data_IF_220597855737
#
_entry.id   IF_220597855737
#
_cell.length_a   1.000
_cell.length_b   1.000
_cell.length_c   1.000
_cell.angle_alpha   90.00
_cell.angle_beta   90.00
_cell.angle_gamma   90.00
#
_symmetry.space_group_name_H-M   'P 1'
#
loop_
_entity.id
_entity.type
_entity.pdbx_description
1 polymer ?
#
# COMPACT_ATOMS: atom_id res chain seq x y z
N UNK A 1 11.02 -6.14 36.19
CA UNK A 1 11.92 -6.68 34.66
C UNK A 1 11.08 -6.98 33.56
N UNK A 2 10.72 -6.16 32.39
CA UNK A 2 9.80 -6.53 31.50
C UNK A 2 10.31 -7.69 30.43
N UNK A 3 9.81 -8.49 30.18
CA UNK A 3 9.91 -10.25 29.25
C UNK A 3 10.44 -9.87 28.13
N UNK A 4 10.53 -8.65 27.67
CA UNK A 4 10.54 -8.30 26.09
C UNK A 4 12.36 -7.54 26.48
N UNK A 5 12.46 -6.66 27.31
CA UNK A 5 14.08 -6.26 28.20
C UNK A 5 14.87 -6.97 28.47
N UNK A 6 14.51 -8.22 29.09
CA UNK A 6 15.37 -9.70 29.12
C UNK A 6 15.60 -10.36 28.53
N UNK A 7 14.58 -10.58 27.54
CA UNK A 7 15.41 -11.12 26.08
C UNK A 7 15.89 -10.58 25.45
N UNK A 8 15.81 -8.53 25.01
CA UNK A 8 16.97 -8.31 24.56
C UNK A 8 18.25 -8.09 25.28
N UNK A 9 18.47 -8.41 26.50
CA UNK A 9 19.53 -8.58 26.78
C UNK A 9 19.71 -9.86 26.91
N UNK A 10 19.36 -11.14 26.45
CA UNK A 10 20.15 -12.50 26.56
C UNK A 10 20.59 -12.25 24.84
N UNK A 11 19.74 -11.60 24.12
CA UNK A 11 20.43 -11.25 22.59
C UNK A 11 21.81 -10.98 22.85
N UNK A 12 22.62 -9.82 23.63
CA UNK A 12 23.47 -8.87 23.95
C UNK A 12 22.84 -7.29 23.68
N UNK A 13 21.81 -6.94 22.74
CA UNK A 13 21.60 -5.59 22.71
C UNK A 13 20.87 -4.92 23.71
N UNK A 14 21.42 -3.50 23.96
CA UNK A 14 20.64 -2.53 24.95
C UNK A 14 19.72 -2.13 24.09
N UNK A 15 18.16 -2.00 24.93
CA UNK A 15 17.57 -1.49 24.93
C UNK A 15 17.47 0.14 24.61
N UNK A 16 17.25 0.65 23.58
CA UNK A 16 17.52 1.93 23.41
C UNK A 16 16.36 2.71 22.90
N UNK A 17 15.43 1.61 22.46
CA UNK A 17 14.30 2.44 21.93
C UNK A 17 12.94 2.92 23.23
N UNK A 18 12.75 4.17 23.32
CA UNK A 18 11.74 4.23 24.50
C UNK A 18 10.35 4.10 23.90
N UNK A 19 9.95 3.20 25.09
CA UNK A 19 8.38 2.55 24.56
C UNK A 19 7.16 3.47 24.78
N UNK A 20 7.73 4.70 23.40
CA UNK A 20 6.63 5.24 23.48
C UNK A 20 5.50 5.17 22.23
N UNK A 21 5.35 4.37 21.75
CA UNK A 21 4.41 3.84 20.77
C UNK A 21 3.25 3.13 21.12
N UNK A 22 1.74 3.67 21.94
CA UNK A 22 1.03 3.28 22.42
C UNK A 22 0.27 1.69 21.32
N UNK A 23 -0.26 1.17 21.79
CA UNK A 23 -1.01 -0.01 20.87
C UNK A 23 -1.86 0.93 19.68
N UNK A 24 -2.46 1.98 20.10
CA UNK A 24 -3.35 2.92 19.28
C UNK A 24 -2.60 3.59 18.29
N UNK A 25 -1.84 3.96 18.62
CA UNK A 25 -0.80 4.58 17.95
C UNK A 25 -0.06 3.77 16.86
N UNK A 26 0.73 2.73 17.34
CA UNK A 26 1.42 1.78 16.51
C UNK A 26 0.21 0.88 15.01
N UNK A 27 -1.11 1.04 15.35
CA UNK A 27 -2.11 0.47 14.69
C UNK A 27 -2.35 1.54 13.60
N UNK A 28 -2.87 2.89 14.40
CA UNK A 28 -3.03 4.09 13.68
C UNK A 28 -1.78 4.42 12.50
N UNK A 29 -0.44 4.40 12.50
CA UNK A 29 0.87 4.37 11.62
C UNK A 29 0.79 3.42 10.77
N UNK A 30 0.48 1.98 11.53
CA UNK A 30 0.60 0.50 10.42
C UNK A 30 -0.75 0.79 9.37
N UNK A 31 -2.15 0.90 9.54
CA UNK A 31 -2.96 1.66 8.62
C UNK A 31 -3.02 2.67 7.91
N UNK A 32 -2.26 3.88 8.05
CA UNK A 32 -2.13 4.63 7.21
C UNK A 32 -0.63 4.62 6.52
N UNK A 33 0.02 3.66 6.55
CA UNK A 33 1.18 2.91 5.37
C UNK A 33 0.73 2.27 4.32
N UNK A 34 -0.38 1.24 4.96
CA UNK A 34 -1.40 1.23 4.09
C UNK A 34 -2.15 1.53 3.08
N UNK A 35 -2.29 2.70 3.47
CA UNK A 35 -3.42 3.50 2.21
C UNK A 35 -4.47 2.71 1.67
N UNK A 36 -4.99 2.42 1.91
CA UNK A 36 -6.44 1.98 1.38
C UNK A 36 -6.84 2.86 0.41
N UNK A 37 -7.05 3.80 0.63
CA UNK A 37 -7.81 4.94 -0.11
C UNK A 37 -6.84 5.13 -1.63
N UNK A 38 -5.38 5.65 -1.53
CA UNK A 38 -4.83 5.33 -2.83
C UNK A 38 -4.54 4.04 -3.44
N UNK A 39 -4.91 2.85 -2.66
CA UNK A 39 -4.44 1.43 -3.08
C UNK A 39 -5.37 1.02 -4.10
N UNK A 40 -6.91 1.13 -3.75
CA UNK A 40 -8.57 1.05 -4.11
C UNK A 40 -8.23 1.73 -5.76
N UNK A 41 -8.32 3.69 -5.31
CA UNK A 41 -8.88 4.05 -6.34
C UNK A 41 -7.60 4.22 -7.48
N UNK A 42 -6.32 3.43 -7.37
CA UNK A 42 -5.61 3.07 -8.68
C UNK A 42 -5.67 1.60 -9.11
N UNK A 43 -6.42 0.88 -8.37
CA UNK A 43 -6.28 -0.56 -8.80
C UNK A 43 -7.84 -1.05 -9.18
N UNK A 44 -9.00 -0.20 -9.11
CA UNK A 44 -9.99 -0.67 -8.88
C UNK A 44 -10.31 -0.49 -10.24
N UNK A 45 -10.16 -0.03 -11.34
CA UNK A 45 -10.25 0.03 -12.90
C UNK A 45 -9.23 -1.53 -13.74
N UNK A 46 -8.20 -1.82 -12.88
CA UNK A 46 -7.93 -2.69 -13.11
C UNK A 46 -8.56 -4.06 -12.67
N UNK A 47 -8.94 -4.12 -11.58
CA UNK A 47 -9.29 -5.17 -10.69
C UNK A 47 -10.76 -5.59 -11.72
N UNK A 48 -11.54 -4.35 -12.10
CA UNK A 48 -13.09 -4.48 -12.54
C UNK A 48 -12.84 -5.20 -13.50
N UNK A 49 -11.02 -5.07 -15.01
CA UNK A 49 -10.99 -5.30 -16.01
C UNK A 49 -10.71 -6.65 -16.26
N UNK A 50 -10.05 -7.11 -15.32
CA UNK A 50 -9.59 -8.33 -15.22
C UNK A 50 -9.83 -9.71 -14.58
N UNK A 51 -11.20 -9.09 -13.63
CA UNK A 51 -11.75 -10.44 -12.89
C UNK A 51 -13.07 -10.20 -12.67
N UNK A 52 -13.73 -8.94 -12.82
CA UNK A 52 -14.75 -8.18 -12.73
C UNK A 52 -15.40 -8.29 -11.35
N UNK A 53 -16.22 -7.52 -10.92
CA UNK A 53 -16.88 -7.32 -9.56
C UNK A 53 -16.50 -8.51 -8.45
N UNK A 54 -16.66 -9.84 -9.15
CA UNK A 54 -16.76 -10.91 -7.87
C UNK A 54 -15.71 -11.24 -7.33
N UNK A 55 -14.62 -11.24 -8.56
CA UNK A 55 -13.08 -11.65 -8.59
C UNK A 55 -12.82 -10.65 -7.12
N UNK A 56 -13.06 -9.58 -7.20
CA UNK A 56 -12.92 -7.93 -6.44
C UNK A 56 -12.98 -7.94 -5.06
N UNK A 57 -14.23 -8.72 -4.67
CA UNK A 57 -15.00 -9.14 -3.19
C UNK A 57 -14.30 -10.08 -2.71
N UNK A 58 -14.39 -11.57 -3.17
CA UNK A 58 -14.27 -12.85 -2.92
C UNK A 58 -12.41 -13.15 -2.92
N UNK A 59 -11.87 -12.17 -3.45
CA UNK A 59 -10.22 -12.37 -4.42
C UNK A 59 -9.35 -11.41 -2.78
N UNK A 60 -10.34 -10.66 -2.57
CA UNK A 60 -9.67 -9.33 -1.25
C UNK A 60 -9.69 -10.71 0.07
N UNK A 61 -11.20 -11.30 -0.01
CA UNK A 61 -11.28 -12.26 1.47
C UNK A 61 -10.26 -12.96 1.23
N UNK A 62 -10.00 -13.60 0.60
CA UNK A 62 -8.91 -15.23 0.47
C UNK A 62 -7.49 -14.43 0.88
N UNK A 63 -6.88 -13.58 -0.35
CA UNK A 63 -5.84 -12.79 -0.17
C UNK A 63 -5.83 -12.16 1.76
N UNK A 64 -6.70 -11.58 2.27
CA UNK A 64 -6.59 -11.05 3.71
C UNK A 64 -6.78 -12.35 4.86
N UNK A 65 -7.00 -13.46 4.12
CA UNK A 65 -6.87 -14.67 5.05
C UNK A 65 -5.53 -15.23 4.88
N UNK A 66 -4.82 -15.69 3.93
CA UNK A 66 -3.25 -15.83 3.45
C UNK A 66 -2.42 -14.88 4.46
N UNK A 67 -2.76 -13.56 4.08
CA UNK A 67 -1.81 -12.41 5.00
C UNK A 67 -1.73 -12.52 5.92
N UNK A 68 -3.34 -12.57 6.70
CA UNK A 68 -3.26 -12.85 8.37
C UNK A 68 -2.39 -14.07 8.21
N UNK A 69 -2.12 -15.03 8.04
CA UNK A 69 -1.33 -16.38 8.27
C UNK A 69 0.05 -16.02 8.37
N UNK A 70 0.34 -15.34 7.84
CA UNK A 70 1.93 -14.70 7.48
C UNK A 70 1.71 -13.56 8.48
N UNK A 71 1.16 -12.79 8.94
CA UNK A 71 1.29 -12.00 9.88
C UNK A 71 1.05 -12.53 11.17
N UNK A 72 0.64 -13.86 11.38
CA UNK A 72 0.64 -14.65 12.64
C UNK A 72 1.73 -15.36 12.63
N UNK A 73 2.35 -16.04 12.06
CA UNK A 73 4.02 -16.28 11.67
C UNK A 73 5.12 -15.48 12.32
N UNK A 74 4.69 -14.13 11.36
CA UNK A 74 5.40 -12.92 11.64
C UNK A 74 5.92 -12.51 12.72
N UNK A 75 3.95 -12.34 14.07
CA UNK A 75 4.15 -11.81 15.39
C UNK A 75 5.22 -12.95 16.05
N UNK A 76 4.72 -14.28 16.21
CA UNK A 76 5.73 -15.09 16.44
C UNK A 76 7.17 -15.27 16.61
N UNK A 77 7.67 -14.96 15.33
CA UNK A 77 8.91 -14.20 15.23
C UNK A 77 9.57 -13.02 15.89
N UNK A 78 8.69 -12.08 15.85
CA UNK A 78 8.74 -10.72 16.33
C UNK A 78 8.68 -10.94 17.96
N UNK A 79 7.96 -11.81 18.73
CA UNK A 79 7.92 -11.81 20.35
C UNK A 79 9.57 -12.98 20.25
N UNK A 80 9.58 -13.83 19.83
CA UNK A 80 11.16 -14.66 19.79
C UNK A 80 12.45 -13.21 20.05
N UNK A 81 12.47 -12.53 18.80
CA UNK A 81 13.72 -11.57 18.31
C UNK A 81 13.33 -10.25 18.68
N UNK A 82 12.74 -9.26 19.71
CA UNK A 82 12.83 -7.85 19.45
C UNK A 82 13.83 -7.79 19.10
N UNK A 83 14.19 -7.19 17.88
CA UNK A 83 15.48 -6.46 17.59
C UNK A 83 14.79 -5.39 16.56
N UNK A 84 15.77 -4.47 16.84
CA UNK A 84 15.15 -3.02 15.37
C UNK A 84 16.17 -3.70 14.17
N UNK A 85 15.33 -3.51 13.06
CA UNK A 85 15.55 -4.19 11.75
C UNK A 85 15.91 -5.72 11.69
N UNK A 86 14.50 -6.29 12.52
CA UNK A 86 14.56 -7.89 12.30
C UNK A 86 14.39 -8.21 11.14
N UNK A 87 14.30 -8.08 9.72
CA UNK A 87 14.00 -9.15 8.79
C UNK A 87 15.30 -9.77 8.67
N UNK A 88 16.61 -8.99 8.44
CA UNK A 88 17.57 -9.67 8.07
C UNK A 88 18.25 -10.40 9.35
N UNK A 89 18.16 -9.81 10.41
CA UNK A 89 18.39 -10.34 11.70
C UNK A 89 17.67 -11.89 11.91
N UNK A 90 16.51 -11.89 11.84
CA UNK A 90 15.86 -13.04 11.96
C UNK A 90 16.35 -13.98 10.36
N UNK A 91 16.30 -13.68 9.29
CA UNK A 91 17.08 -14.13 8.25
C UNK A 91 18.34 -14.90 8.14
N UNK A 92 18.88 -14.21 9.56
CA UNK A 92 20.69 -14.81 10.05
C UNK A 92 20.46 -15.57 10.86
N UNK A 93 18.80 -15.31 11.73
CA UNK A 93 19.15 -16.34 13.22
C UNK A 93 18.70 -17.77 12.94
N UNK A 94 17.82 -17.96 12.07
CA UNK A 94 16.89 -19.09 11.54
C UNK A 94 17.92 -20.06 10.63
N UNK A 95 18.03 -19.41 9.58
CA UNK A 95 19.56 -19.78 8.64
C UNK A 95 20.34 -20.42 9.26
N UNK A 96 20.77 -20.46 10.10
CA UNK A 96 22.03 -20.85 11.29
C UNK A 96 23.17 -20.33 11.03
N UNK A 97 24.45 -21.13 11.39
CA UNK A 97 25.66 -20.44 11.42
C UNK A 97 26.56 -20.22 10.03
N UNK A 98 26.43 -21.48 9.15
CA UNK A 98 26.44 -21.56 8.25
C UNK A 98 25.91 -20.53 6.81
N UNK A 99 25.08 -20.44 6.81
CA UNK A 99 23.96 -19.57 5.88
C UNK A 99 23.26 -18.52 6.39
N UNK A 100 23.20 -18.39 7.78
CA UNK A 100 22.88 -17.19 8.31
C UNK A 100 23.52 -16.04 7.34
N UNK A 101 24.91 -15.29 6.99
CA UNK A 101 24.80 -13.94 6.28
C UNK A 101 24.52 -14.21 5.06
N UNK A 102 24.53 -15.08 4.19
CA UNK A 102 24.17 -15.80 2.89
C UNK A 102 22.23 -15.28 2.87
N UNK A 103 21.27 -15.98 3.32
CA UNK A 103 20.38 -15.80 4.06
C UNK A 103 19.87 -14.36 4.21
N UNK A 104 20.85 -13.54 5.07
CA UNK A 104 19.98 -12.05 5.33
C UNK A 104 20.78 -11.23 4.18
N UNK A 105 21.95 -11.77 3.55
CA UNK A 105 22.08 -11.21 2.21
C UNK A 105 20.79 -11.37 1.28
N UNK A 106 20.43 -12.20 0.78
CA UNK A 106 19.72 -12.40 -0.06
C UNK A 106 18.26 -11.30 0.81
N UNK A 107 17.75 -11.78 1.41
CA UNK A 107 16.78 -10.66 2.21
C UNK A 107 17.23 -9.07 2.54
N UNK A 108 18.60 -9.04 2.53
CA UNK A 108 18.82 -7.51 2.58
C UNK A 108 18.06 -7.03 0.94
N UNK A 109 18.58 -7.81 -0.21
CA UNK A 109 18.82 -7.18 -1.62
C UNK A 109 17.14 -7.27 -2.13
N UNK A 110 16.63 -8.45 -1.53
CA UNK A 110 15.00 -8.24 -1.76
C UNK A 110 14.15 -7.51 -1.47
N UNK A 111 14.18 -7.07 0.39
CA UNK A 111 13.93 -5.94 1.03
C UNK A 111 14.06 -4.23 0.36
N UNK A 112 15.22 -4.54 -0.62
CA UNK A 112 15.66 -2.93 -1.16
C UNK A 112 15.34 -3.16 -2.27
N UNK A 113 15.54 -4.23 -3.24
CA UNK A 113 14.24 -4.13 -4.65
C UNK A 113 12.70 -3.90 -4.48
N UNK A 114 12.72 -4.43 -3.37
CA UNK A 114 10.37 -4.18 -2.86
C UNK A 114 10.67 -2.96 -2.66
N UNK A 115 11.74 -2.43 -1.85
CA UNK A 115 11.44 -0.62 -1.46
C UNK A 115 11.06 0.26 -2.99
N UNK A 116 12.46 0.09 -3.52
CA UNK A 116 12.19 0.49 -5.02
C UNK A 116 11.24 0.54 -6.14
N UNK A 117 10.97 -0.61 -5.93
CA UNK A 117 9.19 -1.04 -6.97
C UNK A 117 8.59 -0.71 -6.22
N UNK A 118 8.01 -0.73 -4.95
CA UNK A 118 7.00 -0.04 -4.28
C UNK A 118 7.30 1.50 -4.75
N UNK A 119 8.23 2.25 -4.20
CA UNK A 119 8.75 3.65 -4.35
C UNK A 119 8.05 3.90 -6.06
N UNK A 120 9.13 3.25 -7.11
CA UNK A 120 8.33 3.61 -8.44
C UNK A 120 6.91 3.03 -9.00
N UNK A 121 6.63 2.03 -8.05
CA UNK A 121 4.66 2.51 -8.41
C UNK A 121 3.79 3.22 -8.41
N UNK A 122 4.15 3.77 -6.65
CA UNK A 122 3.60 4.53 -6.07
C UNK A 122 3.39 6.09 -6.92
N UNK A 123 5.00 6.46 -7.20
CA UNK A 123 5.05 7.33 -7.87
C UNK A 123 4.35 7.65 -9.21
N UNK A 124 4.79 6.79 -9.94
CA UNK A 124 3.80 5.96 -11.27
C UNK A 124 2.37 6.48 -11.36
N UNK A 125 2.07 5.60 -10.42
CA UNK A 125 0.21 5.95 -10.04
C UNK A 125 0.19 7.24 -9.97
N UNK A 126 0.87 8.08 -9.39
CA UNK A 126 0.60 9.31 -9.22
C UNK A 126 1.00 10.36 -10.63
N UNK A 127 1.96 9.81 -11.24
CA UNK A 127 1.68 10.71 -13.08
C UNK A 127 0.72 10.10 -13.68
N UNK A 128 0.52 9.11 -13.47
CA UNK A 128 -0.80 8.65 -13.77
C UNK A 128 -2.47 9.62 -13.53
N UNK A 129 -2.55 9.71 -11.87
CA UNK A 129 -3.62 10.73 -11.41
C UNK A 129 -3.59 11.93 -12.08
N UNK A 130 -2.18 12.28 -11.99
CA UNK A 130 -2.11 13.79 -12.58
C UNK A 130 -2.04 14.10 -14.08
N UNK A 131 -1.40 13.31 -14.95
CA UNK A 131 -2.44 13.26 -16.00
C UNK A 131 -3.73 13.45 -16.61
N UNK A 132 -4.44 12.22 -15.66
CA UNK A 132 -6.30 12.40 -15.55
C UNK A 132 -6.36 13.70 -15.37
N UNK A 133 -5.63 14.53 -14.10
CA UNK A 133 -6.57 15.51 -13.69
C UNK A 133 -6.29 16.94 -14.74
N UNK A 134 -4.89 16.56 -15.35
CA UNK A 134 -4.79 17.73 -16.44
C UNK A 134 -6.12 17.49 -17.67
N UNK A 135 -5.80 16.18 -17.77
CA UNK A 135 -6.88 15.71 -18.90
C UNK A 135 -8.21 16.77 -18.83
N UNK A 136 -8.59 16.65 -17.33
CA UNK A 136 -10.07 17.10 -16.86
C UNK A 136 -9.73 18.72 -17.06
N UNK A 137 -8.83 19.12 -16.57
CA UNK A 137 -9.08 20.45 -16.29
C UNK A 137 -8.79 21.06 -17.84
N UNK A 138 -8.09 20.43 -18.88
CA UNK A 138 -7.93 21.18 -20.44
C UNK A 138 -9.31 20.92 -21.28
N UNK A 139 -10.37 20.44 -20.27
CA UNK A 139 -11.58 19.65 -20.91
C UNK A 139 -12.29 21.29 -21.27
N UNK A 140 -12.15 21.78 -22.47
CA UNK A 140 -12.94 22.99 -22.74
C UNK A 140 -14.34 22.35 -23.30
N UNK A 141 -15.05 23.29 -23.81
CA UNK A 141 -16.88 23.45 -24.63
C UNK A 141 -16.80 22.20 -25.91
N UNK A 142 -15.49 21.74 -26.52
CA UNK A 142 -15.63 20.77 -27.15
C UNK A 142 -15.46 19.56 -27.20
N UNK A 143 -14.90 19.25 -25.85
CA UNK A 143 -14.99 17.85 -24.81
C UNK A 143 -13.72 17.07 -25.32
N UNK A 144 -13.15 17.15 -26.17
CA UNK A 144 -11.60 17.03 -26.30
C UNK A 144 -10.76 17.49 -25.27
N UNK A 145 -10.30 17.27 -23.99
CA UNK A 145 -9.23 17.27 -23.19
C UNK A 145 -7.96 16.78 -23.29
N UNK A 146 -6.65 17.88 -23.38
CA UNK A 146 -5.29 17.28 -23.24
C UNK A 146 -5.21 15.96 -23.22
N UNK A 147 -4.50 15.01 -23.82
CA UNK A 147 -4.05 13.49 -23.35
C UNK A 147 -3.01 13.84 -23.86
N UNK A 148 -2.47 13.43 -22.24
CA UNK A 148 -1.14 13.25 -22.44
C UNK A 148 -0.48 12.12 -22.76
N UNK A 149 0.75 12.33 -23.75
CA UNK A 149 0.99 11.48 -24.33
C UNK A 149 2.25 11.01 -23.50
N UNK A 150 2.42 9.39 -23.23
CA UNK A 150 3.28 8.56 -22.65
C UNK A 150 4.81 9.23 -22.61
N UNK A 151 5.99 10.23 -23.33
CA UNK A 151 6.75 11.03 -23.24
C UNK A 151 6.63 12.02 -21.86
N UNK A 152 5.52 12.84 -21.80
CA UNK A 152 5.04 13.67 -21.06
C UNK A 152 4.85 12.88 -19.93
N UNK A 153 4.06 12.09 -19.30
CA UNK A 153 3.72 11.20 -18.36
C UNK A 153 4.72 10.47 -17.68
N UNK A 154 5.54 10.24 -18.52
CA UNK A 154 7.36 9.69 -17.98
C UNK A 154 7.95 11.20 -17.31
N UNK A 155 7.60 12.26 -18.22
CA UNK A 155 8.24 13.67 -17.65
C UNK A 155 8.04 14.08 -16.11
N UNK A 156 6.53 13.65 -15.84
CA UNK A 156 6.25 14.01 -15.08
C UNK A 156 6.51 13.07 -13.83
N UNK A 157 6.31 11.94 -14.22
CA UNK A 157 6.60 10.59 -13.33
C UNK A 157 8.51 11.44 -12.81
N UNK A 158 9.42 11.19 -13.81
CA UNK A 158 10.60 11.65 -13.58
C UNK A 158 10.62 13.25 -12.52
N UNK A 159 10.06 13.83 -12.73
CA UNK A 159 10.05 15.21 -11.69
C UNK A 159 9.49 14.94 -10.53
N UNK A 160 8.52 13.92 -10.18
CA UNK A 160 8.49 13.57 -9.10
C UNK A 160 9.36 12.67 -8.03
N UNK A 161 9.63 12.16 -8.75
CA UNK A 161 10.57 11.44 -8.21
C UNK A 161 12.17 12.29 -8.14
N UNK A 162 12.83 13.11 -8.44
CA UNK A 162 13.64 14.34 -8.06
C UNK A 162 13.07 14.88 -7.16
N UNK A 163 12.23 15.27 -7.15
CA UNK A 163 11.30 16.32 -5.96
C UNK A 163 10.67 15.52 -4.49
N UNK A 164 10.90 13.77 -4.83
CA UNK A 164 10.70 13.14 -3.51
C UNK A 164 12.18 12.52 -3.20
N UNK A 165 12.93 12.52 -3.66
CA UNK A 165 14.80 12.27 -3.70
C UNK A 165 15.35 13.47 -2.95
N UNK A 166 14.56 14.86 -3.23
CA UNK A 166 15.23 16.29 -2.53
C UNK A 166 14.89 16.35 -1.42
N UNK A 167 13.16 16.19 -1.33
CA UNK A 167 12.24 15.92 0.05
C UNK A 167 13.05 15.38 1.05
N UNK A 168 13.33 13.47 0.69
CA UNK A 168 14.06 12.92 1.66
C UNK A 168 15.65 13.33 1.76
N UNK A 169 16.21 14.33 1.33
CA UNK A 169 18.05 14.40 1.43
C UNK A 169 17.77 15.95 2.13
N UNK A 170 16.92 16.71 1.98
CA UNK A 170 17.03 18.20 2.78
C UNK A 170 15.93 18.05 3.99
N UNK A 171 14.55 17.36 3.97
CA UNK A 171 13.40 17.54 4.56
C UNK A 171 12.90 16.28 5.52
N UNK A 172 13.82 16.42 6.55
CA UNK A 172 13.47 15.28 7.22
C UNK A 172 12.56 15.70 8.57
N UNK A 173 12.42 17.06 8.81
CA UNK A 173 11.44 17.56 9.41
C UNK A 173 9.99 17.93 9.14
N UNK A 174 10.01 18.32 7.95
CA UNK A 174 9.37 18.69 6.83
C UNK A 174 8.34 17.28 6.81
N UNK A 175 9.20 16.09 6.41
CA UNK A 175 8.70 14.73 6.25
C UNK A 175 7.99 14.26 7.03
N UNK A 176 8.02 14.44 8.77
CA UNK A 176 7.78 14.27 9.84
C UNK A 176 6.58 14.70 9.95
N UNK A 177 6.35 16.42 9.49
CA UNK A 177 4.86 16.85 9.49
C UNK A 177 4.46 16.11 8.54
N UNK A 178 4.18 16.56 7.49
CA UNK A 178 3.64 15.60 6.13
C UNK A 178 3.02 14.20 6.95
N UNK A 179 4.06 13.06 7.06
CA UNK A 179 3.31 11.79 8.11
C UNK A 179 2.22 12.56 8.59
N UNK A 180 2.45 12.92 10.43
CA UNK A 180 1.78 12.94 10.77
C UNK A 180 -0.09 13.52 10.26
N UNK A 181 -0.13 14.76 9.32
CA UNK A 181 -0.91 15.50 8.79
C UNK A 181 -1.32 14.27 7.39
N UNK A 182 -0.86 13.26 7.30
CA UNK A 182 -1.11 11.70 6.14
C UNK A 182 -2.10 11.10 7.26
N UNK A 183 -1.40 10.76 8.10
CA UNK A 183 -1.86 9.94 9.03
C UNK A 183 -3.95 10.43 9.58
N UNK A 184 -3.79 11.84 9.95
CA UNK A 184 -4.81 12.14 9.88
C UNK A 184 -5.71 12.60 8.87
N UNK A 185 -5.25 12.65 7.73
CA UNK A 185 -6.41 12.82 6.40
C UNK A 185 -6.79 10.83 5.97
N UNK A 186 -5.64 10.25 6.34
CA UNK A 186 -6.25 8.61 6.01
C UNK A 186 -7.06 8.38 7.06
N UNK A 187 -7.33 8.48 8.37
CA UNK A 187 -8.33 8.25 9.27
C UNK A 187 -9.52 9.02 8.99
N UNK A 188 -9.72 10.53 8.96
CA UNK A 188 -10.81 11.21 8.47
C UNK A 188 -11.49 10.69 6.93
N UNK A 189 -10.60 10.49 6.12
CA UNK A 189 -11.37 9.83 4.29
C UNK A 189 -11.57 8.51 4.75
N UNK A 190 -10.98 7.19 5.82
CA UNK A 190 -11.51 6.03 5.92
C UNK A 190 -12.84 6.32 6.35
N UNK A 191 -13.21 6.81 7.57
CA UNK A 191 -14.40 7.00 8.38
C UNK A 191 -15.38 7.68 7.00
N UNK A 192 -15.00 8.84 6.61
CA UNK A 192 -15.94 9.67 5.56
C UNK A 192 -16.17 8.65 4.41
N UNK A 193 -15.46 7.73 3.86
CA UNK A 193 -15.69 6.59 2.84
C UNK A 193 -16.55 5.80 3.49
N UNK A 194 -16.81 4.98 4.54
CA UNK A 194 -17.28 4.47 5.47
C UNK A 194 -18.81 4.29 5.73
N UNK A 195 -18.88 5.82 5.45
CA UNK A 195 -19.88 6.37 6.16
C UNK A 195 -20.74 6.41 4.57
N UNK A 196 -20.17 7.32 4.23
CA UNK A 196 -20.49 8.06 2.82
C UNK A 196 -20.93 6.99 1.49
N UNK A 197 -20.38 6.08 1.23
CA UNK A 197 -20.60 5.24 0.68
C UNK A 197 -21.88 4.33 1.10
N UNK A 198 -22.04 3.51 1.98
CA UNK A 198 -23.52 3.70 2.22
C UNK A 198 -24.50 4.66 2.70
N UNK A 199 -24.39 5.78 2.70
CA UNK A 199 -25.32 6.92 2.68
C UNK A 199 -25.71 7.16 1.21
N UNK A 200 -24.90 7.21 0.48
CA UNK A 200 -24.94 7.95 -1.31
C UNK A 200 -25.30 6.77 -1.82
N UNK A 201 -24.97 5.10 -1.89
CA UNK A 201 -25.35 4.12 -2.33
C UNK A 201 -27.34 4.20 -2.62
N UNK A 202 -27.49 4.57 -3.45
CA UNK A 202 -29.26 4.98 -3.67
C UNK A 202 -30.09 3.62 -3.92
N UNK A 203 -28.87 2.45 -4.24
CA UNK A 203 -29.69 1.06 -4.17
C UNK A 203 -28.57 -0.04 -3.89
N UNK A 204 -29.26 -0.79 -2.76
CA UNK A 204 -28.12 -2.41 -2.56
C UNK A 204 -28.88 -3.30 -3.78
N UNK A 205 -28.12 -3.46 -4.48
CA UNK A 205 -28.06 -4.58 -5.16
C UNK A 205 -28.46 -6.02 -4.24
N UNK A 206 -29.32 -7.02 -4.52
CA UNK A 206 -29.63 -7.84 -3.48
C UNK A 206 -28.69 -8.42 -3.94
N UNK A 207 -27.75 -9.84 -3.39
CA UNK A 207 -27.10 -10.61 -3.75
C UNK A 207 -27.68 -12.19 -4.19
N UNK A 208 -28.80 -12.14 -4.72
CA UNK A 208 -29.52 -13.19 -5.50
C UNK A 208 -29.59 -12.60 -7.01
N UNK A 209 -29.00 -11.83 -7.59
CA UNK A 209 -28.51 -11.70 -8.62
C UNK A 209 -27.84 -12.20 -9.41
N UNK A 210 -27.53 -13.43 -10.21
CA UNK A 210 -27.26 -14.49 -10.50
C UNK A 210 -26.05 -14.08 -10.91
N UNK A 211 -24.29 -14.37 -10.93
CA UNK A 211 -23.32 -13.92 -11.40
C UNK A 211 -22.95 -14.00 -12.64
N UNK A 212 -23.69 -14.52 -13.32
CA UNK A 212 -23.77 -15.47 -14.82
C UNK A 212 -24.37 -14.37 -16.14
N UNK A 213 -25.07 -13.13 -15.40
CA UNK A 213 -25.84 -11.77 -16.03
C UNK A 213 -24.58 -11.15 -16.77
N UNK A 214 -23.42 -10.69 -16.25
CA UNK A 214 -23.03 -9.89 -16.52
C UNK A 214 -22.09 -10.08 -17.80
N UNK A 215 -22.37 -11.21 -19.29
CA UNK A 215 -21.65 -11.73 -19.81
C UNK A 215 -22.82 -11.38 -20.98
N UNK A 216 -24.34 -10.13 -20.99
CA UNK A 216 -24.96 -10.56 -21.70
C UNK A 216 -26.15 -9.26 -22.07
N UNK A 217 -25.07 -8.11 -21.50
CA UNK A 217 -25.49 -6.69 -22.23
C UNK A 217 -24.68 -6.12 -22.36
N UNK A 218 -24.80 -6.14 -23.93
CA UNK A 218 -24.68 -5.33 -25.05
C UNK A 218 -23.15 -4.74 -25.57
N UNK A 219 -23.04 -6.29 -26.48
CA UNK A 219 -21.81 -6.09 -28.09
C UNK A 219 -23.45 -5.91 -29.24
N UNK A 220 -23.70 -4.61 -29.21
CA UNK A 220 -24.26 -4.69 -31.01
C UNK A 220 -23.52 -5.56 -31.77
N UNK A 221 -24.29 -6.45 -31.91
CA UNK A 221 -23.82 -7.43 -32.97
C UNK A 221 -24.06 -6.64 -34.50
N UNK A 222 -22.36 -5.77 -34.93
CA UNK A 222 -22.68 -5.40 -36.29
C UNK A 222 -22.26 -6.78 -37.27
N UNK A 223 -23.15 -7.03 -37.76
CA UNK A 223 -23.11 -7.63 -39.53
C UNK A 223 -24.76 -8.05 -39.81
N UNK A 224 -24.84 -7.97 -40.86
CA UNK A 224 -24.39 -8.49 -42.50
C UNK A 224 -23.73 -7.52 -42.79
#
# INVERSE_FOLDING_TARGET
MDTGQQRLHDLGYKQELKRELNLFTNFAVSFSIISILTGITSQFGTGLGNGGPVVMVWGWVIVCFFSFVVGLSMAEICSSFPTTGGLYFWSAKLSGPRFGPFAAWITGWFNLLGQVAVTAGIDFSLAQIISVVIALSTRGEDGVGYVCNKATVLGIYAAILVCHGLLNTFGVNWLSFLNTVSVAWHIVGTIVIVILLPAVAPTHQPASKNPCAFTDSGIPSLSP
#
